data_IF_068013581003
#
_entry.id   IF_068013581003
#
_cell.length_a   1.000
_cell.length_b   1.000
_cell.length_c   1.000
_cell.angle_alpha   90.00
_cell.angle_beta   90.00
_cell.angle_gamma   90.00
#
_symmetry.space_group_name_H-M   'P 1'
#
loop_
_entity.id
_entity.type
_entity.pdbx_description
1 polymer ?
#
# COMPACT_ATOMS: atom_id res chain seq x y z
N UNK A 1 28.11 -0.01 9.14
CA UNK A 1 27.44 1.32 8.13
C UNK A 1 26.88 0.30 7.33
N UNK A 2 26.25 -0.24 7.23
CA UNK A 2 25.05 -1.23 5.69
C UNK A 2 24.16 -0.28 4.55
N UNK A 3 25.40 -0.55 3.52
CA UNK A 3 24.44 0.70 2.88
C UNK A 3 23.14 0.37 2.30
N UNK A 4 22.49 1.95 2.79
CA UNK A 4 21.09 2.27 1.94
C UNK A 4 20.71 1.17 0.54
N UNK A 5 19.68 0.52 0.46
CA UNK A 5 19.47 -0.23 -0.71
C UNK A 5 18.68 1.68 -1.47
N UNK A 6 19.56 2.16 -2.09
CA UNK A 6 19.57 3.52 -2.83
C UNK A 6 18.33 4.48 -1.92
N UNK A 7 18.09 5.66 -2.50
CA UNK A 7 17.36 6.59 -2.04
C UNK A 7 15.90 6.01 -1.44
N UNK A 8 15.56 6.86 -0.67
CA UNK A 8 14.14 6.04 0.08
C UNK A 8 13.07 5.85 -1.11
N UNK A 9 12.21 5.38 -1.51
CA UNK A 9 10.98 4.81 -2.31
C UNK A 9 9.93 6.18 -2.22
N UNK A 10 9.95 6.94 -3.71
CA UNK A 10 9.19 7.89 -3.63
C UNK A 10 7.76 8.10 -4.01
N UNK A 11 6.60 8.57 -4.28
CA UNK A 11 5.61 8.25 -4.49
C UNK A 11 5.38 8.26 -5.82
N UNK A 12 5.85 8.70 -7.09
CA UNK A 12 5.64 8.61 -8.22
C UNK A 12 6.55 7.00 -8.72
N UNK A 13 7.47 6.44 -8.11
CA UNK A 13 8.13 5.44 -7.87
C UNK A 13 6.74 4.33 -7.35
N UNK A 14 5.95 4.47 -5.96
CA UNK A 14 5.26 3.66 -5.33
C UNK A 14 3.91 3.28 -6.23
N UNK A 15 3.50 4.20 -7.28
CA UNK A 15 2.44 4.11 -8.41
C UNK A 15 2.87 3.67 -9.81
N UNK A 16 4.15 3.39 -9.81
CA UNK A 16 4.30 2.82 -11.11
C UNK A 16 4.98 1.29 -10.36
N UNK A 17 4.75 1.12 -9.55
CA UNK A 17 5.31 -0.08 -8.80
C UNK A 17 4.48 -1.63 -9.84
N UNK A 18 5.29 -2.46 -9.98
CA UNK A 18 4.28 -3.80 -10.77
C UNK A 18 3.48 -4.64 -9.39
N UNK A 19 2.48 -5.38 -9.66
CA UNK A 19 1.77 -6.07 -8.90
C UNK A 19 1.86 -6.60 -7.76
N UNK A 20 3.32 -7.41 -7.60
CA UNK A 20 4.23 -7.60 -6.67
C UNK A 20 5.46 -6.89 -6.61
N UNK A 21 6.32 -6.87 -5.50
CA UNK A 21 7.33 -6.45 -5.48
C UNK A 21 8.44 -7.42 -4.70
N UNK A 22 9.73 -7.40 -4.83
CA UNK A 22 10.15 -8.04 -4.00
C UNK A 22 10.63 -7.50 -2.52
N UNK A 23 11.03 -8.52 -1.67
CA UNK A 23 11.67 -7.86 -0.15
C UNK A 23 12.47 -6.64 -0.44
N UNK A 24 13.39 -6.30 -1.21
CA UNK A 24 14.22 -4.95 -1.18
C UNK A 24 13.70 -4.16 -1.54
N UNK A 25 12.70 -4.24 -2.43
CA UNK A 25 11.97 -2.64 -2.47
C UNK A 25 10.76 -2.51 -1.95
N UNK A 26 10.24 -3.69 -0.92
CA UNK A 26 9.23 -3.48 0.11
C UNK A 26 9.48 -2.61 1.03
N UNK A 27 11.47 -3.32 1.56
CA UNK A 27 12.05 -2.76 2.57
C UNK A 27 12.19 -1.52 2.23
N UNK A 28 12.98 -1.37 1.09
CA UNK A 28 13.08 0.61 0.66
C UNK A 28 12.00 1.11 1.13
N UNK A 29 10.65 0.84 0.80
CA UNK A 29 8.67 1.87 0.91
C UNK A 29 9.01 2.03 2.14
N UNK A 30 9.69 1.25 3.10
CA UNK A 30 9.77 1.39 4.85
C UNK A 30 10.87 2.48 5.60
N UNK A 31 11.43 2.49 4.63
CA UNK A 31 13.62 2.83 4.67
C UNK A 31 13.61 1.87 5.96
N UNK A 32 13.83 0.50 5.75
CA UNK A 32 14.34 -0.10 6.38
C UNK A 32 15.51 -0.95 5.66
N UNK A 33 16.37 -1.61 6.56
CA UNK A 33 17.56 -2.14 6.02
C UNK A 33 17.01 -3.61 5.32
N UNK A 34 17.16 -4.40 4.14
CA UNK A 34 17.04 -5.44 3.75
C UNK A 34 17.18 -6.86 4.84
N UNK A 35 18.53 -6.42 5.57
CA UNK A 35 19.07 -7.31 6.85
C UNK A 35 17.70 -7.21 7.82
N UNK A 36 17.22 -5.97 7.96
CA UNK A 36 16.32 -6.13 9.16
C UNK A 36 14.83 -6.60 8.49
N UNK A 37 14.81 -6.15 7.66
CA UNK A 37 13.46 -6.38 6.70
C UNK A 37 13.63 -8.27 6.52
N UNK A 38 14.47 -9.12 6.61
CA UNK A 38 14.43 -10.55 6.77
C UNK A 38 14.54 -11.00 7.87
N UNK A 39 14.84 -10.24 8.70
CA UNK A 39 14.77 -10.06 10.31
C UNK A 39 13.38 -10.33 11.04
N UNK A 40 12.86 -9.38 10.78
CA UNK A 40 10.89 -9.28 10.57
C UNK A 40 10.72 -9.88 10.36
N UNK A 41 10.76 -10.76 8.92
CA UNK A 41 10.24 -11.66 8.18
C UNK A 41 10.19 -13.40 9.10
N UNK A 42 11.25 -13.52 9.58
CA UNK A 42 11.37 -14.25 10.75
C UNK A 42 10.84 -14.45 12.04
N UNK A 43 10.73 -13.07 12.49
CA UNK A 43 9.65 -12.99 13.59
C UNK A 43 8.39 -12.73 13.51
N UNK A 44 7.78 -12.83 12.06
CA UNK A 44 6.36 -12.49 11.82
C UNK A 44 6.06 -10.99 12.47
N UNK A 45 7.05 -10.10 11.96
CA UNK A 45 6.78 -8.98 12.60
C UNK A 45 7.17 -7.80 11.72
N UNK A 46 7.04 -8.00 10.09
CA UNK A 46 7.51 -7.36 9.04
C UNK A 46 5.87 -6.45 8.57
N UNK A 47 5.84 -5.45 8.31
CA UNK A 47 4.45 -4.62 8.43
C UNK A 47 3.13 -4.67 7.64
N UNK A 48 3.79 -5.74 6.37
CA UNK A 48 2.66 -6.01 5.29
C UNK A 48 3.08 -7.64 5.16
N UNK A 49 1.99 -8.28 5.01
CA UNK A 49 1.75 -9.76 4.40
C UNK A 49 2.71 -9.96 3.20
N UNK A 50 3.33 -10.85 3.86
CA UNK A 50 4.74 -11.38 2.53
C UNK A 50 4.30 -12.63 2.49
N UNK A 51 4.54 -12.77 0.66
CA UNK A 51 4.03 -14.22 0.18
C UNK A 51 5.19 -14.86 0.05
N UNK A 52 5.26 -16.37 0.05
CA UNK A 52 6.22 -17.06 -0.36
C UNK A 52 5.74 -17.93 -1.77
N UNK A 53 6.29 -17.63 -2.76
CA UNK A 53 6.18 -18.00 -4.00
C UNK A 53 7.82 -18.62 -4.76
N UNK A 54 7.55 -19.69 -5.38
CA UNK A 54 8.86 -20.39 -6.26
C UNK A 54 10.38 -20.17 -4.94
N UNK A 55 10.46 -20.48 -3.34
CA UNK A 55 11.16 -19.84 -3.01
C UNK A 55 11.79 -18.47 -2.75
N UNK A 56 10.82 -17.62 -3.10
CA UNK A 56 11.17 -16.39 -3.24
C UNK A 56 10.22 -15.56 -2.42
N UNK A 57 10.34 -14.18 -1.57
CA UNK A 57 9.16 -13.52 -0.95
C UNK A 57 8.95 -12.45 -1.84
N UNK A 58 7.92 -12.57 -1.93
CA UNK A 58 7.10 -11.77 -2.76
C UNK A 58 5.77 -10.49 -1.68
N UNK A 59 5.78 -9.24 -1.98
CA UNK A 59 4.59 -8.47 -1.19
C UNK A 59 4.24 -8.21 -2.22
N UNK A 60 2.90 -8.25 -2.69
CA UNK A 60 1.95 -7.45 -2.98
C UNK A 60 1.40 -6.03 -3.05
N UNK A 61 1.65 -5.27 -4.34
CA UNK A 61 1.80 -3.79 -3.67
C UNK A 61 0.54 -3.51 -3.21
N UNK A 62 -0.65 -3.64 -2.81
CA UNK A 62 -1.65 -3.37 -2.60
C UNK A 62 -1.42 -2.79 -0.59
N UNK A 63 -0.68 -4.42 -0.47
CA UNK A 63 -0.54 -4.53 0.88
C UNK A 63 0.69 -3.53 1.55
N UNK A 64 1.05 -3.32 0.67
CA UNK A 64 2.35 -2.72 0.35
C UNK A 64 1.75 -0.87 1.00
N UNK A 65 1.29 -0.44 -0.22
CA UNK A 65 0.62 0.62 -0.55
C UNK A 65 -0.57 0.91 1.25
N UNK A 66 -1.75 0.13 1.19
CA UNK A 66 -2.46 0.07 2.14
C UNK A 66 -1.68 0.12 3.83
N UNK A 67 -0.45 -0.36 3.37
CA UNK A 67 0.30 -0.27 5.14
C UNK A 67 1.12 1.06 5.21
N UNK A 68 1.36 2.25 3.89
CA UNK A 68 1.58 3.09 4.15
C UNK A 68 0.52 3.93 4.41
N UNK A 69 -0.63 3.95 4.43
CA UNK A 69 -1.64 4.56 4.47
C UNK A 69 -2.66 5.16 2.92
N UNK A 70 -1.53 4.60 1.95
CA UNK A 70 -2.42 4.76 0.68
C UNK A 70 -3.25 4.07 0.04
N UNK A 71 -4.78 4.65 0.18
CA UNK A 71 -5.94 3.75 -0.81
C UNK A 71 -5.75 3.74 -2.17
N UNK A 72 -5.40 2.67 -2.61
CA UNK A 72 -5.70 2.54 -4.39
C UNK A 72 -7.39 1.76 -4.23
N UNK A 73 -7.85 2.86 -4.44
CA UNK A 73 -9.67 3.16 -4.86
C UNK A 73 -9.81 2.80 -6.72
N UNK A 74 -9.79 1.30 -7.68
CA UNK A 74 -9.69 1.50 -8.78
C UNK A 74 -10.99 2.32 -9.38
N UNK A 75 -10.34 3.67 -10.00
CA UNK A 75 -11.69 4.44 -10.59
C UNK A 75 -11.93 3.91 -12.09
N UNK A 76 -12.82 3.19 -12.07
CA UNK A 76 -13.07 3.14 -13.65
C UNK A 76 -13.86 4.33 -14.24
N UNK A 77 -12.89 5.06 -15.14
CA UNK A 77 -13.89 6.33 -16.03
C UNK A 77 -14.81 5.25 -16.56
N UNK A 78 -15.98 6.00 -16.15
CA UNK A 78 -17.31 5.13 -17.04
C UNK A 78 -17.17 6.87 -18.01
N UNK A 79 -17.18 6.44 -19.50
CA UNK A 79 -17.76 7.45 -20.30
C UNK A 79 -19.06 7.98 -19.80
N UNK A 80 -18.88 9.35 -19.86
CA UNK A 80 -20.28 10.25 -19.34
C UNK A 80 -20.84 9.93 -20.39
N UNK A 81 -21.75 9.43 -21.12
CA UNK A 81 -23.17 9.31 -22.39
C UNK A 81 -23.39 10.65 -22.24
N UNK A 82 -23.01 11.39 -23.41
CA UNK A 82 -22.99 12.78 -23.51
C UNK A 82 -24.34 13.24 -22.97
N UNK A 83 -25.61 13.57 -21.88
CA UNK A 83 -26.50 14.48 -21.92
C UNK A 83 -26.84 14.01 -20.73
N UNK A 84 -26.58 12.98 -19.74
CA UNK A 84 -27.37 12.46 -18.61
C UNK A 84 -26.82 12.85 -17.48
N UNK A 85 -27.13 14.08 -16.61
CA UNK A 85 -26.42 13.92 -15.55
C UNK A 85 -26.37 13.60 -14.62
N UNK A 86 -24.99 13.23 -13.95
CA UNK A 86 -24.91 11.87 -13.03
C UNK A 86 -25.77 12.88 -11.65
N UNK A 87 -27.29 12.05 -11.52
CA UNK A 87 -27.59 11.79 -10.32
C UNK A 87 -26.83 11.70 -9.36
N UNK A 88 -26.87 12.63 -8.19
CA UNK A 88 -25.74 12.60 -7.14
C UNK A 88 -26.31 11.17 -6.73
N UNK A 89 -25.60 10.52 -6.15
CA UNK A 89 -25.35 9.48 -5.41
C UNK A 89 -24.74 10.25 -3.90
N UNK A 90 -25.52 10.49 -2.91
CA UNK A 90 -24.72 10.73 -1.75
C UNK A 90 -23.95 9.82 -1.56
N UNK A 91 -22.77 10.19 -1.17
CA UNK A 91 -21.21 9.07 -0.42
C UNK A 91 -21.76 9.38 0.80
N UNK A 92 -21.92 8.06 1.17
CA UNK A 92 -22.66 8.20 2.56
C UNK A 92 -21.33 8.38 3.88
N UNK A 93 -21.56 9.29 4.48
CA UNK A 93 -21.04 10.08 5.39
C UNK A 93 -20.71 8.74 6.83
N UNK A 94 -19.76 8.21 7.08
CA UNK A 94 -19.51 7.39 8.16
C UNK A 94 -19.50 8.72 9.07
N UNK A 95 -20.22 9.19 9.56
CA UNK A 95 -20.44 9.82 11.21
C UNK A 95 -20.15 8.71 12.09
N UNK A 96 -18.95 8.93 12.79
CA UNK A 96 -18.28 8.46 14.37
C UNK A 96 -18.94 9.48 15.10
N UNK A 97 -20.23 8.75 15.45
CA UNK A 97 -20.77 9.04 17.06
C UNK A 97 -20.17 8.38 18.21
N UNK A 98 -19.68 9.20 19.19
CA UNK A 98 -19.67 8.76 20.38
C UNK A 98 -18.69 10.27 20.90
N UNK A 99 -19.16 11.02 22.01
CA UNK A 99 -18.98 10.32 23.40
C UNK A 99 -20.01 11.20 24.16
N UNK A 100 -21.22 11.11 25.00
CA UNK A 100 -21.25 11.45 26.46
C UNK A 100 -21.87 12.61 26.87
N UNK A 101 -22.82 12.69 27.71
CA UNK A 101 -23.82 13.66 28.49
C UNK A 101 -22.96 13.57 29.99
N UNK A 102 -22.78 14.97 30.51
CA UNK A 102 -22.95 15.18 32.19
C UNK A 102 -23.87 16.24 32.12
#
# INVERSE_FOLDING_TARGET
MSGRSGPPLGFAEAFDLPLSVDLRTAARAFDICPATAYKLIRLGAFPCPVLRVGGRYRVPTTYLLRTLGIEERPVYAVPLEDGAAPAAQPHDTHTRASEVPA
#
